data_IF_953527889311
#
_entry.id   IF_953527889311
#
_cell.length_a   1.000
_cell.length_b   1.000
_cell.length_c   1.000
_cell.angle_alpha   90.00
_cell.angle_beta   90.00
_cell.angle_gamma   90.00
#
_symmetry.space_group_name_H-M   'P 1'
#
loop_
_entity.id
_entity.type
_entity.pdbx_description
1 polymer ?
#
# COMPACT_ATOMS: atom_id res chain seq x y z
N UNK A 1 39.83 16.98 -57.62
CA UNK A 1 41.21 17.47 -56.60
C UNK A 1 40.80 18.61 -56.00
N UNK A 2 41.21 18.17 -54.46
CA UNK A 2 41.14 19.04 -53.44
C UNK A 2 40.04 20.02 -53.09
N UNK A 3 39.66 19.88 -51.93
CA UNK A 3 40.18 19.66 -50.24
C UNK A 3 38.93 19.00 -49.16
N UNK A 4 39.29 18.79 -48.06
CA UNK A 4 39.14 17.89 -47.21
C UNK A 4 39.08 19.55 -45.76
N UNK A 5 38.11 19.52 -45.50
CA UNK A 5 38.17 20.59 -43.91
C UNK A 5 37.53 19.38 -42.76
N UNK A 6 37.46 18.65 -42.12
CA UNK A 6 37.71 19.02 -40.67
C UNK A 6 36.95 19.11 -39.63
N UNK A 7 36.46 18.08 -39.05
CA UNK A 7 35.91 17.62 -37.68
C UNK A 7 34.86 19.35 -37.14
N UNK A 8 34.33 18.29 -36.36
CA UNK A 8 33.90 19.15 -34.95
C UNK A 8 32.91 18.10 -34.21
N UNK A 9 33.51 17.46 -33.25
CA UNK A 9 33.51 16.77 -31.99
C UNK A 9 32.43 17.19 -30.89
N UNK A 10 31.79 16.99 -30.15
CA UNK A 10 31.03 17.42 -29.44
C UNK A 10 30.17 16.65 -28.97
N UNK A 11 29.54 15.52 -28.01
CA UNK A 11 29.41 15.17 -26.87
C UNK A 11 27.80 15.41 -26.75
N UNK A 12 27.83 14.32 -25.82
CA UNK A 12 26.45 13.71 -24.85
C UNK A 12 25.48 13.75 -25.17
N UNK A 13 24.68 12.58 -25.66
CA UNK A 13 23.56 12.64 -24.93
C UNK A 13 23.42 11.23 -24.66
N UNK A 14 23.29 11.09 -22.89
CA UNK A 14 23.03 10.33 -21.98
C UNK A 14 21.30 9.89 -21.87
N UNK A 15 21.18 8.48 -22.62
CA UNK A 15 19.70 8.47 -22.64
C UNK A 15 19.00 7.97 -21.02
N UNK A 16 19.14 8.98 -20.58
CA UNK A 16 18.73 8.91 -18.61
C UNK A 16 17.35 8.44 -19.24
N UNK A 17 17.20 7.32 -18.48
CA UNK A 17 15.51 6.00 -18.61
C UNK A 17 15.34 6.92 -17.14
N UNK A 18 14.16 7.65 -17.78
CA UNK A 18 13.13 7.98 -16.54
C UNK A 18 12.62 6.95 -15.61
N UNK A 19 12.45 6.64 -15.05
CA UNK A 19 11.63 5.50 -14.17
C UNK A 19 10.57 6.46 -14.42
N UNK A 20 9.68 6.01 -14.84
CA UNK A 20 8.62 6.84 -14.34
C UNK A 20 7.75 5.96 -13.31
N UNK A 21 7.76 6.80 -12.20
CA UNK A 21 7.70 6.48 -10.60
C UNK A 21 5.98 7.08 -10.87
N UNK A 22 5.01 5.79 -10.60
CA UNK A 22 3.81 6.20 -10.68
C UNK A 22 3.52 6.95 -9.81
N UNK A 23 3.86 8.39 -10.11
CA UNK A 23 3.07 10.21 -9.35
C UNK A 23 1.87 9.47 -9.28
N UNK A 24 1.13 8.85 -8.03
CA UNK A 24 -0.36 8.82 -7.96
C UNK A 24 -0.55 10.33 -7.35
N UNK A 25 -1.09 10.51 -8.48
CA UNK A 25 -2.20 11.90 -8.72
C UNK A 25 -2.92 12.35 -8.13
N UNK A 26 -2.58 12.60 -6.54
CA UNK A 26 -3.48 13.51 -5.66
C UNK A 26 -3.64 15.00 -7.08
N UNK A 27 -4.56 14.98 -7.23
CA UNK A 27 -5.10 16.00 -7.80
C UNK A 27 -4.07 16.97 -7.70
N UNK A 28 -3.53 17.61 -8.65
CA UNK A 28 -2.60 18.35 -8.80
C UNK A 28 -3.13 19.72 -9.33
N UNK A 29 -4.12 20.54 -8.92
CA UNK A 29 -4.74 21.80 -9.21
C UNK A 29 -3.85 22.66 -9.84
N UNK A 30 -3.95 22.23 -11.57
CA UNK A 30 -3.43 23.38 -12.61
C UNK A 30 -4.11 24.58 -12.06
N UNK A 31 -3.51 26.02 -11.42
CA UNK A 31 -4.43 26.55 -11.52
C UNK A 31 -4.54 27.26 -12.84
N UNK A 32 -5.43 26.98 -13.74
CA UNK A 32 -5.78 28.04 -14.58
C UNK A 32 -6.45 28.87 -14.73
N UNK A 33 -5.48 30.10 -14.15
CA UNK A 33 -5.68 31.25 -14.18
C UNK A 33 -7.15 32.17 -13.60
N UNK A 34 -6.85 32.73 -12.65
CA UNK A 34 -7.88 33.42 -12.06
C UNK A 34 -8.29 34.93 -12.68
N UNK A 35 -9.77 34.36 -12.70
CA UNK A 35 -10.36 35.46 -13.04
C UNK A 35 -11.71 35.43 -11.75
N UNK A 36 -11.91 36.80 -11.29
CA UNK A 36 -12.86 36.78 -10.43
C UNK A 36 -13.09 35.83 -9.33
N UNK A 37 -12.20 35.61 -8.51
CA UNK A 37 -12.13 35.77 -7.07
C UNK A 37 -12.40 33.70 -6.84
N UNK A 38 -12.92 32.97 -7.79
CA UNK A 38 -13.30 31.55 -8.04
C UNK A 38 -12.22 30.40 -8.27
N UNK A 39 -11.56 29.81 -7.63
CA UNK A 39 -10.49 28.52 -7.98
C UNK A 39 -11.37 27.69 -8.42
N UNK A 40 -11.08 27.48 -10.26
CA UNK A 40 -11.82 26.58 -10.90
C UNK A 40 -10.95 25.73 -10.64
N UNK A 41 -11.63 24.39 -9.96
CA UNK A 41 -11.03 23.17 -10.26
C UNK A 41 -10.95 22.09 -11.00
N UNK A 42 -10.59 22.42 -12.10
CA UNK A 42 -10.57 21.36 -13.53
C UNK A 42 -9.75 20.04 -13.09
N UNK A 43 -10.01 19.01 -12.99
CA UNK A 43 -9.91 17.61 -12.93
C UNK A 43 -10.84 17.46 -13.83
N UNK A 44 -10.60 16.28 -14.42
CA UNK A 44 -10.93 15.28 -15.71
C UNK A 44 -12.16 14.26 -14.96
N UNK A 45 -13.12 13.97 -15.16
CA UNK A 45 -14.32 13.20 -15.16
C UNK A 45 -13.66 11.72 -14.99
N UNK A 46 -12.53 11.14 -15.31
CA UNK A 46 -11.73 10.15 -15.67
C UNK A 46 -10.92 10.11 -14.19
N UNK A 47 -10.10 11.10 -13.78
CA UNK A 47 -9.89 11.20 -12.25
C UNK A 47 -10.58 11.38 -11.54
N UNK A 48 -12.03 11.92 -11.58
CA UNK A 48 -12.90 11.67 -10.09
C UNK A 48 -13.10 10.35 -9.98
N UNK A 49 -13.73 10.10 -10.82
CA UNK A 49 -14.00 8.53 -11.07
C UNK A 49 -12.90 7.74 -10.28
N UNK A 50 -11.64 7.76 -11.36
CA UNK A 50 -10.50 6.87 -10.53
C UNK A 50 -10.49 7.20 -8.82
N UNK A 51 -10.50 8.34 -8.24
CA UNK A 51 -9.92 8.90 -7.31
C UNK A 51 -11.31 8.40 -6.23
N UNK A 52 -12.48 8.49 -6.74
CA UNK A 52 -13.75 7.95 -6.28
C UNK A 52 -13.57 6.36 -5.77
N UNK A 53 -13.21 5.26 -6.90
CA UNK A 53 -13.17 3.71 -6.55
C UNK A 53 -11.33 3.48 -6.03
N UNK A 54 -10.68 4.49 -6.33
CA UNK A 54 -9.23 4.26 -5.19
C UNK A 54 -9.77 4.78 -3.60
N UNK A 55 -10.53 5.66 -3.44
CA UNK A 55 -11.19 5.39 -2.05
C UNK A 55 -11.81 4.80 -1.30
N UNK A 56 -13.33 4.25 -2.18
CA UNK A 56 -13.91 2.73 -2.16
C UNK A 56 -12.83 1.35 -1.92
N UNK A 57 -12.11 1.70 -2.49
CA UNK A 57 -10.97 0.37 -2.59
C UNK A 57 -9.98 0.49 -1.26
N UNK A 58 -9.77 1.49 -0.81
CA UNK A 58 -8.95 1.72 0.36
C UNK A 58 -9.75 1.54 1.87
N UNK A 59 -11.63 2.11 1.70
CA UNK A 59 -12.31 1.97 3.44
C UNK A 59 -12.75 0.13 3.01
N UNK A 60 -12.87 -0.47 2.13
CA UNK A 60 -12.76 -1.83 1.91
C UNK A 60 -11.66 -2.94 2.18
N UNK A 61 -10.13 -1.91 2.08
CA UNK A 61 -8.89 -2.96 2.58
C UNK A 61 -9.08 -2.63 3.80
N UNK A 62 -9.28 -1.55 3.92
CA UNK A 62 -9.15 -1.14 5.73
C UNK A 62 -10.11 -2.20 6.49
N UNK A 63 -11.30 -2.49 6.04
CA UNK A 63 -12.40 -3.23 6.23
C UNK A 63 -12.02 -4.41 6.27
N UNK A 64 -11.05 -5.34 5.65
CA UNK A 64 -11.32 -6.43 5.66
C UNK A 64 -9.68 -6.72 6.61
N UNK A 65 -8.62 -5.58 7.02
CA UNK A 65 -7.69 -6.11 7.61
C UNK A 65 -8.24 -5.59 8.94
N UNK A 66 -9.44 -4.60 9.39
CA UNK A 66 -10.01 -4.79 10.61
C UNK A 66 -10.55 -5.75 11.39
N UNK A 67 -11.44 -6.40 10.63
CA UNK A 67 -11.81 -8.47 10.78
C UNK A 67 -10.80 -9.19 10.73
N UNK A 68 -9.75 -9.12 10.23
CA UNK A 68 -8.64 -10.13 10.37
C UNK A 68 -7.83 -10.03 11.73
N UNK A 69 -7.88 -8.17 12.15
CA UNK A 69 -6.70 -8.17 13.31
C UNK A 69 -7.87 -8.39 14.37
N UNK A 70 -9.77 -8.12 14.38
CA UNK A 70 -10.20 -8.68 15.35
C UNK A 70 -10.32 -10.38 15.49
N UNK A 71 -10.65 -11.24 14.42
CA UNK A 71 -9.72 -12.50 14.54
C UNK A 71 -8.78 -13.06 15.26
N UNK A 72 -8.09 -12.35 14.95
CA UNK A 72 -6.83 -12.57 15.72
C UNK A 72 -6.47 -12.49 16.85
N UNK A 73 -7.16 -11.16 17.63
CA UNK A 73 -7.41 -11.41 19.13
C UNK A 73 -8.44 -12.44 19.49
N UNK A 74 -9.58 -12.78 18.63
CA UNK A 74 -10.28 -13.69 19.15
C UNK A 74 -9.33 -15.05 19.43
N UNK A 75 -8.54 -15.17 18.21
CA UNK A 75 -7.67 -16.65 18.56
C UNK A 75 -6.75 -16.39 19.94
N UNK A 76 -6.68 -15.26 20.27
CA UNK A 76 -5.14 -15.00 21.04
C UNK A 76 -6.02 -14.95 22.71
N UNK A 77 -7.24 -14.48 22.79
CA UNK A 77 -7.55 -14.68 23.55
C UNK A 77 -8.13 -15.99 24.00
N UNK A 78 -8.56 -17.08 22.86
CA UNK A 78 -8.85 -18.24 22.91
C UNK A 78 -7.42 -18.83 23.88
N UNK A 79 -6.10 -19.01 23.16
CA UNK A 79 -5.54 -19.08 23.39
C UNK A 79 -5.17 -19.66 25.06
N UNK A 80 -5.13 -17.85 25.06
CA UNK A 80 -5.11 -17.23 26.97
C UNK A 80 -6.25 -18.30 27.71
N UNK A 81 -6.95 -18.16 27.28
CA UNK A 81 -8.06 -18.85 27.87
C UNK A 81 -7.77 -20.95 28.15
N UNK A 82 -7.27 -21.32 27.27
CA UNK A 82 -6.79 -22.83 27.10
C UNK A 82 -5.89 -23.25 28.02
N UNK A 83 -5.52 -24.42 28.92
CA UNK A 83 -4.64 -24.86 29.78
C UNK A 83 -3.77 -25.85 28.97
N UNK A 84 -3.59 -25.70 27.29
CA UNK A 84 -3.16 -26.30 26.04
C UNK A 84 -2.21 -25.61 25.44
N UNK A 85 -0.71 -25.72 26.13
CA UNK A 85 0.17 -25.08 25.21
C UNK A 85 0.35 -25.13 23.83
N UNK A 86 -0.77 -24.98 23.00
CA UNK A 86 -1.18 -24.69 22.11
C UNK A 86 -0.74 -23.71 20.74
N UNK A 87 0.53 -23.12 21.10
CA UNK A 87 1.10 -21.78 20.91
C UNK A 87 1.32 -22.18 18.90
N UNK A 88 1.83 -23.03 18.79
CA UNK A 88 1.95 -23.19 17.26
C UNK A 88 0.41 -23.43 16.46
N UNK A 89 0.21 -24.26 17.40
CA UNK A 89 -1.94 -24.01 16.35
C UNK A 89 -2.12 -22.81 16.36
N UNK A 90 -2.12 -21.63 17.56
CA UNK A 90 -2.57 -20.46 17.60
C UNK A 90 -1.50 -19.71 15.93
N UNK A 91 0.13 -19.63 16.10
CA UNK A 91 0.56 -19.31 15.06
C UNK A 91 0.43 -19.52 13.20
N UNK A 92 -0.08 -21.08 13.52
CA UNK A 92 -0.46 -21.55 12.04
C UNK A 92 -1.98 -21.21 11.42
N UNK A 93 -2.78 -21.05 12.70
CA UNK A 93 -4.31 -20.05 12.22
C UNK A 93 -3.78 -18.75 11.47
N UNK A 94 -2.59 -17.73 12.85
CA UNK A 94 -2.64 -16.43 12.49
C UNK A 94 -2.14 -16.43 11.25
N UNK A 95 -0.86 -17.28 10.75
CA UNK A 95 -0.31 -17.21 9.01
C UNK A 95 -1.21 -17.57 8.41
N UNK A 96 -1.93 -18.14 7.87
CA UNK A 96 -3.08 -18.30 7.48
C UNK A 96 -3.98 -17.23 7.28
N UNK A 97 -4.63 -16.70 8.26
CA UNK A 97 -5.46 -15.48 8.27
C UNK A 97 -4.60 -14.39 7.45
N UNK A 98 -3.59 -14.25 7.73
CA UNK A 98 -2.24 -13.42 7.36
C UNK A 98 -2.51 -13.70 5.73
N UNK A 99 -2.20 -14.59 5.33
CA UNK A 99 -2.07 -15.04 4.19
C UNK A 99 -2.91 -15.02 2.87
N UNK A 100 -4.47 -15.19 3.55
CA UNK A 100 -5.85 -14.86 3.15
C UNK A 100 -5.71 -13.31 3.13
N UNK A 101 -5.38 -12.80 4.27
CA UNK A 101 -6.04 -10.74 3.85
C UNK A 101 -4.80 -10.31 3.19
N UNK A 102 -3.95 -10.40 2.68
CA UNK A 102 -3.12 -10.73 2.02
C UNK A 102 -3.36 -10.65 0.64
N UNK A 103 -4.27 -12.13 -0.35
CA UNK A 103 -4.54 -12.26 -0.91
C UNK A 103 -5.39 -11.23 -1.00
N UNK A 104 -6.43 -11.26 -0.26
CA UNK A 104 -7.34 -10.51 -0.53
C UNK A 104 -7.48 -8.64 -0.89
N UNK A 105 -6.39 -7.88 0.23
CA UNK A 105 -6.76 -6.65 -0.65
C UNK A 105 -5.39 -6.42 -1.32
N UNK A 106 -4.78 -7.23 -1.67
CA UNK A 106 -3.83 -6.97 -3.08
C UNK A 106 -5.07 -7.15 -4.29
N UNK A 107 -5.94 -7.89 -3.92
CA UNK A 107 -7.02 -7.64 -5.49
C UNK A 107 -7.60 -6.50 -5.29
N UNK A 108 -7.79 -5.14 -4.54
CA UNK A 108 -7.87 -3.81 -4.28
C UNK A 108 -6.80 -2.98 -4.56
N UNK A 109 -5.31 -3.79 -5.21
CA UNK A 109 -4.86 -2.85 -5.43
C UNK A 109 -3.40 -2.08 -4.16
N UNK A 110 -3.97 -3.19 -3.16
CA UNK A 110 -3.10 -2.60 -2.07
C UNK A 110 -2.39 -3.47 -1.01
N UNK A 111 -1.56 -2.98 -0.41
CA UNK A 111 -0.86 -4.38 0.26
C UNK A 111 -0.96 -3.91 2.01
N UNK A 112 -0.57 -5.59 2.51
CA UNK A 112 -0.40 -4.68 3.89
C UNK A 112 0.80 -5.47 4.75
N UNK A 113 1.21 -4.66 5.84
CA UNK A 113 1.92 -4.66 6.74
C UNK A 113 1.78 -4.56 8.07
N UNK A 114 2.73 -5.98 8.75
CA UNK A 114 2.48 -6.19 10.16
C UNK A 114 2.99 -5.74 11.10
N UNK A 115 2.90 -5.14 11.93
CA UNK A 115 3.73 -4.26 13.61
C UNK A 115 3.37 -5.08 14.30
N UNK A 116 4.27 -6.02 14.78
CA UNK A 116 4.52 -6.93 15.85
C UNK A 116 4.07 -6.12 17.21
N UNK A 117 3.11 -6.79 17.91
CA UNK A 117 2.54 -6.23 19.28
C UNK A 117 2.96 -7.96 20.08
N UNK A 118 3.31 -7.57 21.10
CA UNK A 118 3.56 -8.97 22.27
C UNK A 118 2.74 -8.93 22.99
N UNK A 119 2.25 -10.27 23.32
CA UNK A 119 1.62 -11.07 24.24
C UNK A 119 1.99 -12.11 25.03
N UNK A 120 1.45 -12.24 26.23
CA UNK A 120 1.77 -13.10 26.98
C UNK A 120 0.43 -14.51 27.20
N UNK A 121 1.06 -15.35 26.14
CA UNK A 121 0.09 -17.06 26.07
C UNK A 121 0.92 -18.33 26.94
N UNK A 122 0.36 -18.77 27.89
CA UNK A 122 0.74 -19.88 28.64
C UNK A 122 2.02 -19.76 29.22
N UNK A 123 2.44 -18.05 29.51
CA UNK A 123 3.99 -18.14 30.18
C UNK A 123 4.99 -17.74 29.27
N UNK A 124 4.71 -18.23 27.62
CA UNK A 124 5.47 -17.50 26.72
C UNK A 124 5.30 -16.04 25.90
N UNK A 125 6.05 -15.85 26.05
CA UNK A 125 5.66 -14.17 24.89
C UNK A 125 5.68 -14.42 23.30
N UNK A 126 4.86 -14.60 23.35
CA UNK A 126 4.70 -14.50 21.53
C UNK A 126 4.62 -13.06 20.78
N UNK A 127 4.91 -12.87 19.62
CA UNK A 127 4.56 -11.67 19.12
C UNK A 127 3.56 -12.06 17.88
N UNK A 128 2.49 -10.75 17.92
CA UNK A 128 1.43 -11.29 17.02
C UNK A 128 1.03 -9.95 16.67
N UNK A 129 0.92 -10.50 14.59
CA UNK A 129 1.28 -8.91 13.88
C UNK A 129 -0.69 -8.13 14.04
N UNK A 130 -1.09 -7.15 14.46
CA UNK A 130 -2.04 -6.50 13.81
C UNK A 130 -1.34 -5.82 12.20
N UNK A 131 -2.22 -6.14 11.55
CA UNK A 131 -2.10 -5.95 10.19
C UNK A 131 -2.57 -4.56 9.93
N UNK A 132 -1.94 -3.29 8.92
CA UNK A 132 -1.95 -2.31 8.67
C UNK A 132 -2.03 -2.35 7.00
N UNK A 133 -3.03 -1.63 6.33
CA UNK A 133 -2.83 -1.35 5.13
C UNK A 133 -1.85 -0.81 4.52
N UNK A 134 -1.51 -0.60 3.67
CA UNK A 134 -0.22 0.26 2.92
C UNK A 134 -0.36 0.25 1.53
N UNK A 135 -0.03 1.27 0.97
CA UNK A 135 0.26 1.80 -0.44
C UNK A 135 0.93 0.57 -0.92
N UNK A 136 1.08 -0.01 -2.33
CA UNK A 136 2.08 -0.52 -3.18
C UNK A 136 2.93 0.48 -3.88
N UNK A 137 4.24 0.72 -3.62
CA UNK A 137 5.34 1.55 -3.75
C UNK A 137 5.76 1.21 -5.19
#
# INVERSE_FOLDING_TARGET
MKKMKIAALFLSLTLTLAAASPAMAACNPSVSRQVYGQIQVTCSREEIVSAAKDAKNLAKAERIVAQANEKIEDLVAHAQSTKKDDVAKLLDQVDKLVEKTRKQVAKLGYEVECTYTEYVVDGQTILIDPLRVIQPR
#
